data_IF_720854394212
#
_entry.id   IF_720854394212
#
_cell.length_a   1.000
_cell.length_b   1.000
_cell.length_c   1.000
_cell.angle_alpha   90.00
_cell.angle_beta   90.00
_cell.angle_gamma   90.00
#
_symmetry.space_group_name_H-M   'P 1'
#
loop_
_entity.id
_entity.type
_entity.pdbx_description
1 polymer ?
#
# COMPACT_ATOMS: atom_id res chain seq x y z
N UNK A 1 57.95 -29.35 20.88
CA UNK A 1 56.93 -29.66 20.34
C UNK A 1 55.99 -28.91 20.93
N UNK A 2 55.16 -27.84 20.39
CA UNK A 2 54.54 -26.35 20.73
C UNK A 2 53.26 -27.19 20.02
N UNK A 3 52.02 -27.29 21.05
CA UNK A 3 50.67 -27.57 20.48
C UNK A 3 50.26 -26.14 20.07
N UNK A 4 50.31 -26.24 18.76
CA UNK A 4 49.42 -25.43 17.78
C UNK A 4 47.65 -25.62 18.23
N UNK A 5 47.40 -24.32 19.39
CA UNK A 5 45.75 -24.73 19.62
C UNK A 5 44.73 -24.63 18.30
N UNK A 6 44.18 -25.35 17.84
CA UNK A 6 43.41 -24.91 17.14
C UNK A 6 42.24 -24.26 17.74
N UNK A 7 41.74 -22.76 16.81
CA UNK A 7 40.88 -21.80 16.93
C UNK A 7 39.08 -22.72 17.36
N UNK A 8 38.63 -23.21 18.47
CA UNK A 8 37.47 -23.62 18.95
C UNK A 8 36.46 -23.36 17.77
N UNK A 9 35.79 -24.18 16.82
CA UNK A 9 35.11 -23.77 16.03
C UNK A 9 33.88 -24.17 17.14
N UNK A 10 33.34 -22.86 17.30
CA UNK A 10 32.07 -22.89 18.05
C UNK A 10 31.14 -23.33 17.02
N UNK A 11 29.84 -23.96 17.93
CA UNK A 11 28.74 -24.71 16.92
C UNK A 11 28.39 -23.41 16.25
N UNK A 12 28.03 -23.72 15.00
CA UNK A 12 27.68 -22.28 14.03
C UNK A 12 26.26 -22.74 14.09
N UNK A 13 25.60 -21.50 14.91
CA UNK A 13 24.03 -21.15 15.13
C UNK A 13 23.70 -21.34 13.94
N UNK A 14 22.33 -21.42 13.52
CA UNK A 14 21.62 -21.61 12.70
C UNK A 14 20.99 -20.59 11.93
N UNK A 15 21.31 -19.42 13.02
CA UNK A 15 21.01 -18.05 12.22
C UNK A 15 22.36 -17.02 12.82
N UNK A 16 23.06 -16.47 11.64
CA UNK A 16 24.01 -15.56 11.49
C UNK A 16 23.94 -14.71 12.59
N UNK A 17 24.93 -14.31 13.12
CA UNK A 17 24.66 -12.85 14.31
C UNK A 17 23.97 -11.28 13.59
N UNK A 18 24.13 -10.98 14.62
CA UNK A 18 23.29 -9.62 14.05
C UNK A 18 24.68 -8.76 13.92
N UNK A 19 24.34 -8.21 12.76
CA UNK A 19 25.71 -6.88 11.95
C UNK A 19 26.38 -6.36 13.10
N UNK A 20 27.45 -6.27 12.79
CA UNK A 20 28.41 -5.66 14.38
C UNK A 20 28.15 -4.56 14.65
N UNK A 21 27.58 -3.72 13.75
CA UNK A 21 26.79 -1.90 14.13
C UNK A 21 26.15 -2.24 15.11
N UNK A 22 25.34 -2.96 15.97
CA UNK A 22 24.29 -2.96 16.59
C UNK A 22 24.96 -2.56 18.03
N UNK A 23 26.00 -2.88 18.34
CA UNK A 23 27.20 -2.63 19.36
C UNK A 23 27.40 -0.86 19.69
N UNK A 24 27.02 0.19 18.63
CA UNK A 24 27.42 1.76 18.77
C UNK A 24 25.74 1.64 19.22
N UNK A 25 24.78 1.24 19.23
CA UNK A 25 23.58 2.08 19.57
C UNK A 25 23.34 2.02 21.06
N UNK A 26 24.33 2.97 21.49
CA UNK A 26 23.92 3.51 22.95
C UNK A 26 23.63 4.45 23.56
N UNK A 27 22.65 4.79 24.46
CA UNK A 27 22.27 5.92 24.82
C UNK A 27 23.15 7.25 24.78
N UNK A 28 24.50 6.83 25.13
CA UNK A 28 25.58 8.10 25.22
C UNK A 28 26.08 8.34 23.63
N UNK A 29 26.30 7.52 22.68
CA UNK A 29 26.57 7.73 21.44
C UNK A 29 25.56 8.60 20.86
N UNK A 30 24.27 8.59 20.94
CA UNK A 30 22.78 8.54 20.74
C UNK A 30 22.64 10.07 21.28
N UNK A 31 23.41 10.47 22.66
CA UNK A 31 23.19 11.96 23.20
C UNK A 31 24.30 13.18 22.06
N UNK A 32 25.55 12.10 22.04
CA UNK A 32 26.60 12.90 21.17
C UNK A 32 26.00 13.16 19.71
N UNK A 33 25.41 12.17 18.75
CA UNK A 33 24.84 12.55 18.23
C UNK A 33 24.05 13.46 17.84
N UNK A 34 22.84 13.49 19.37
CA UNK A 34 21.79 14.54 19.00
C UNK A 34 22.48 16.34 19.54
N UNK A 35 23.85 16.85 20.01
CA UNK A 35 24.40 17.25 20.00
C UNK A 35 25.39 17.76 18.94
N UNK A 36 25.81 16.83 18.28
CA UNK A 36 26.51 17.49 17.25
C UNK A 36 25.28 18.17 16.14
N UNK A 37 24.29 17.15 16.11
CA UNK A 37 22.71 17.44 14.95
C UNK A 37 22.43 19.10 15.13
N UNK A 38 22.16 19.04 16.94
CA UNK A 38 21.81 20.63 17.15
C UNK A 38 22.54 21.79 16.70
N UNK A 39 23.85 21.00 17.01
CA UNK A 39 25.37 22.36 17.02
C UNK A 39 25.09 22.37 15.17
N UNK A 40 25.26 21.97 14.51
CA UNK A 40 25.23 21.71 12.91
C UNK A 40 23.65 22.06 12.42
N UNK A 41 22.82 23.61 12.73
CA UNK A 41 21.92 24.07 12.48
C UNK A 41 22.70 25.01 11.15
N UNK A 42 22.98 24.44 10.13
CA UNK A 42 22.50 24.96 9.05
C UNK A 42 23.15 24.10 7.84
N UNK A 43 22.61 23.70 6.34
CA UNK A 43 22.84 22.78 5.08
C UNK A 43 24.67 22.64 4.79
N UNK A 44 25.39 22.69 5.72
CA UNK A 44 26.96 22.33 5.30
C UNK A 44 27.49 20.96 4.93
N UNK A 45 27.58 20.09 4.19
CA UNK A 45 27.78 18.96 4.20
C UNK A 45 28.17 18.12 5.22
N UNK A 46 27.31 16.63 5.55
CA UNK A 46 27.50 15.53 5.95
C UNK A 46 29.54 15.39 6.45
N UNK A 47 29.80 16.14 7.40
CA UNK A 47 31.56 15.72 7.69
C UNK A 47 30.91 14.34 8.26
N UNK A 48 32.10 13.99 7.90
CA UNK A 48 32.71 12.27 8.10
C UNK A 48 32.45 12.04 9.33
N UNK A 49 31.19 12.21 10.41
CA UNK A 49 31.00 11.01 11.38
C UNK A 49 32.33 10.35 11.71
N UNK A 50 33.03 9.86 13.08
CA UNK A 50 33.45 8.87 13.08
C UNK A 50 32.67 7.81 13.47
N UNK A 51 33.51 6.21 12.79
CA UNK A 51 32.63 5.20 12.69
C UNK A 51 31.56 4.76 13.00
N UNK A 52 31.82 4.59 14.88
CA UNK A 52 30.57 4.69 15.91
C UNK A 52 29.30 5.38 15.48
N UNK A 53 29.55 6.94 15.11
CA UNK A 53 28.16 7.53 15.13
C UNK A 53 27.67 7.80 14.14
N UNK A 54 28.32 7.46 12.83
CA UNK A 54 28.08 7.04 11.10
C UNK A 54 27.01 5.79 10.87
N UNK A 55 27.16 4.89 12.12
CA UNK A 55 26.14 3.64 11.78
C UNK A 55 24.76 4.13 12.90
N UNK A 56 24.55 4.63 13.53
CA UNK A 56 23.37 5.08 14.50
C UNK A 56 22.62 6.38 12.95
N UNK A 57 23.18 6.46 11.69
CA UNK A 57 22.58 6.96 10.89
C UNK A 57 21.89 6.02 10.04
N UNK A 58 21.20 6.16 9.29
CA UNK A 58 20.66 5.19 8.04
C UNK A 58 21.64 5.45 7.08
N UNK A 59 22.27 3.94 6.20
CA UNK A 59 22.77 4.60 4.98
C UNK A 59 22.34 5.85 4.07
N UNK A 60 22.74 6.13 3.35
CA UNK A 60 22.38 6.74 2.48
C UNK A 60 21.99 6.19 1.18
N UNK A 61 21.10 6.37 0.71
CA UNK A 61 20.11 5.41 -0.84
C UNK A 61 21.38 5.42 -1.81
N UNK A 62 20.84 3.96 -2.49
CA UNK A 62 22.29 3.33 -3.41
C UNK A 62 22.18 4.68 -4.53
N UNK A 63 23.28 5.22 -5.04
CA UNK A 63 23.56 6.05 -6.30
C UNK A 63 22.73 5.69 -6.81
N UNK A 64 22.28 6.85 -7.88
CA UNK A 64 21.74 7.18 -8.89
C UNK A 64 22.08 6.08 -10.03
N UNK A 65 23.56 6.06 -10.24
CA UNK A 65 24.13 5.37 -10.84
C UNK A 65 23.97 3.81 -10.93
N UNK A 66 23.81 3.19 -9.68
CA UNK A 66 23.69 1.95 -9.44
C UNK A 66 22.35 1.34 -10.54
N UNK A 67 22.62 -0.07 -10.86
CA UNK A 67 21.80 -0.42 -11.89
C UNK A 67 21.04 -1.52 -11.32
N UNK A 68 21.48 -2.02 -10.11
CA UNK A 68 21.45 -3.10 -8.88
C UNK A 68 21.46 -3.19 -7.88
N UNK A 69 20.70 -3.95 -6.85
CA UNK A 69 20.77 -3.65 -5.56
C UNK A 69 20.41 -4.97 -4.81
N UNK A 70 21.31 -5.88 -3.93
CA UNK A 70 20.71 -7.29 -3.58
C UNK A 70 20.09 -7.27 -2.45
N UNK A 71 19.24 -8.42 -3.13
CA UNK A 71 18.22 -8.35 -2.07
C UNK A 71 17.51 -9.65 -2.01
N UNK A 72 18.13 -10.35 -0.58
CA UNK A 72 17.95 -12.36 -0.84
C UNK A 72 19.33 -13.00 -1.48
N UNK A 73 20.53 -12.10 -1.75
CA UNK A 73 21.38 -12.74 -2.54
C UNK A 73 21.30 -12.57 -4.01
N UNK A 74 20.30 -12.12 -4.41
CA UNK A 74 20.02 -11.54 -5.75
C UNK A 74 19.79 -10.45 -6.22
N UNK A 75 20.53 -10.18 -7.02
CA UNK A 75 20.60 -8.66 -7.65
C UNK A 75 19.39 -8.58 -8.68
N UNK A 76 18.88 -7.53 -7.69
CA UNK A 76 17.63 -7.53 -8.68
C UNK A 76 17.84 -5.84 -9.33
N UNK A 77 17.30 -5.57 -10.58
CA UNK A 77 17.56 -4.16 -11.04
C UNK A 77 16.50 -3.23 -10.05
N UNK A 78 17.37 -2.18 -10.14
CA UNK A 78 16.50 -0.63 -9.48
C UNK A 78 15.28 -0.17 -10.54
N UNK A 79 15.44 -0.20 -11.92
CA UNK A 79 14.88 0.54 -12.76
C UNK A 79 13.45 -0.55 -13.57
N UNK A 80 11.69 -0.43 -12.64
CA UNK A 80 11.52 -1.73 -13.35
C UNK A 80 10.50 -1.60 -14.54
N UNK A 81 11.37 -0.76 -15.09
CA UNK A 81 10.86 -0.72 -16.38
C UNK A 81 11.58 -1.40 -17.67
N UNK A 82 12.54 -1.84 -16.82
CA UNK A 82 13.42 -2.67 -18.02
C UNK A 82 13.20 -4.30 -17.12
N UNK A 83 13.41 -5.14 -18.26
CA UNK A 83 12.97 -6.50 -18.05
C UNK A 83 14.07 -7.39 -17.40
N UNK A 84 14.19 -7.14 -15.73
CA UNK A 84 15.05 -7.64 -15.44
C UNK A 84 15.99 -9.11 -15.58
N UNK A 85 14.52 -10.07 -16.56
CA UNK A 85 14.98 -11.34 -16.45
C UNK A 85 15.39 -12.12 -17.18
N UNK A 86 16.10 -11.90 -18.12
CA UNK A 86 16.11 -12.13 -19.96
C UNK A 86 17.30 -11.49 -20.47
N UNK A 87 18.16 -11.90 -20.64
CA UNK A 87 18.89 -11.03 -22.05
C UNK A 87 18.44 -11.25 -23.33
N UNK A 88 18.09 -10.29 -24.02
CA UNK A 88 17.40 -9.41 -25.53
C UNK A 88 17.41 -10.72 -26.28
N UNK A 89 18.48 -11.76 -26.52
CA UNK A 89 19.01 -12.57 -27.40
C UNK A 89 18.02 -13.73 -26.73
N UNK A 90 17.17 -14.12 -25.75
CA UNK A 90 16.44 -14.96 -25.58
C UNK A 90 15.21 -14.87 -25.53
N UNK A 91 14.55 -13.52 -25.82
CA UNK A 91 13.50 -13.27 -26.46
C UNK A 91 12.89 -13.46 -27.59
N UNK A 92 11.53 -13.88 -27.83
CA UNK A 92 10.68 -14.67 -28.58
C UNK A 92 10.29 -13.22 -29.40
N UNK A 93 9.94 -12.15 -28.65
CA UNK A 93 9.66 -10.67 -29.44
C UNK A 93 10.30 -9.36 -28.75
N UNK A 94 10.12 -8.54 -29.93
CA UNK A 94 10.80 -7.31 -29.38
C UNK A 94 9.72 -6.44 -28.43
N UNK A 95 10.63 -6.07 -26.94
CA UNK A 95 10.08 -5.26 -26.10
C UNK A 95 9.77 -4.22 -26.08
N UNK A 96 10.26 -3.35 -27.12
CA UNK A 96 10.00 -1.93 -27.18
C UNK A 96 8.89 -1.46 -28.28
N UNK A 97 8.68 -2.52 -29.06
CA UNK A 97 7.31 -2.37 -29.92
C UNK A 97 6.50 -1.63 -28.90
N UNK A 98 6.18 -0.58 -29.69
CA UNK A 98 5.11 0.03 -29.01
C UNK A 98 3.54 -0.03 -29.39
N UNK A 99 3.21 -1.39 -30.30
CA UNK A 99 1.80 -2.00 -30.41
C UNK A 99 2.12 -3.29 -30.54
N UNK A 100 2.65 -3.69 -29.48
CA UNK A 100 2.77 -4.92 -28.83
C UNK A 100 1.33 -5.25 -28.02
N UNK A 101 0.69 -5.85 -28.58
CA UNK A 101 -0.58 -6.26 -27.89
C UNK A 101 0.00 -7.44 -27.07
N UNK A 102 -0.38 -6.84 -25.93
CA UNK A 102 0.98 -8.10 -24.69
C UNK A 102 -0.89 -9.55 -24.97
N UNK A 103 -2.00 -8.86 -24.59
CA UNK A 103 -2.84 -10.63 -25.02
C UNK A 103 -2.64 -11.35 -25.84
N UNK A 104 -2.55 -10.93 -27.21
CA UNK A 104 -2.47 -11.69 -28.33
C UNK A 104 -0.97 -12.40 -28.43
N UNK A 105 0.38 -11.53 -27.89
CA UNK A 105 1.32 -12.05 -27.87
C UNK A 105 1.14 -13.44 -26.47
N UNK A 106 0.70 -13.28 -25.75
CA UNK A 106 0.44 -14.60 -24.17
C UNK A 106 -0.06 -15.41 -24.87
N UNK A 107 -1.29 -14.79 -25.71
CA UNK A 107 -2.37 -16.14 -26.05
C UNK A 107 -1.28 -17.03 -27.26
N UNK A 108 -0.64 -16.65 -27.89
CA UNK A 108 0.37 -17.38 -29.00
C UNK A 108 1.46 -18.05 -28.20
N UNK A 109 1.92 -17.39 -26.97
CA UNK A 109 3.09 -17.94 -26.48
C UNK A 109 2.51 -19.23 -25.46
N UNK A 110 1.04 -19.23 -25.28
CA UNK A 110 0.68 -20.43 -24.02
C UNK A 110 0.12 -21.48 -25.02
N UNK A 111 -0.55 -21.01 -26.48
CA UNK A 111 -0.82 -22.15 -27.56
C UNK A 111 0.31 -22.67 -28.14
N UNK A 112 1.84 -21.87 -28.02
CA UNK A 112 2.92 -23.00 -28.43
C UNK A 112 3.47 -23.67 -27.24
N UNK A 113 3.29 -23.29 -25.85
CA UNK A 113 4.06 -24.07 -24.86
C UNK A 113 2.62 -25.39 -25.18
N UNK A 114 1.55 -25.32 -25.16
CA UNK A 114 0.93 -26.43 -25.48
C UNK A 114 1.07 -27.38 -26.54
N UNK A 115 1.54 -26.95 -27.73
CA UNK A 115 1.60 -27.73 -28.40
C UNK A 115 3.58 -28.16 -28.46
N UNK A 116 4.57 -27.46 -27.76
CA UNK A 116 5.15 -27.77 -27.19
C UNK A 116 5.04 -29.15 -26.46
N UNK A 117 4.70 -29.07 -25.16
CA UNK A 117 3.73 -29.84 -23.98
C UNK A 117 3.32 -31.33 -24.89
N UNK A 118 2.53 -31.10 -26.63
CA UNK A 118 1.74 -32.32 -26.62
C UNK A 118 2.92 -33.35 -27.66
N UNK A 119 4.28 -32.37 -28.24
CA UNK A 119 5.42 -32.59 -28.72
C UNK A 119 5.93 -33.84 -27.74
N UNK A 120 6.53 -33.60 -26.65
CA UNK A 120 7.15 -33.82 -25.62
C UNK A 120 5.81 -35.28 -25.15
N UNK A 121 4.74 -35.35 -24.96
CA UNK A 121 4.05 -36.48 -24.65
C UNK A 121 4.94 -37.15 -25.74
N UNK A 122 4.36 -36.97 -26.98
CA UNK A 122 4.52 -37.74 -28.21
C UNK A 122 5.90 -38.29 -28.12
N UNK A 123 7.22 -37.63 -28.05
CA UNK A 123 8.47 -38.03 -28.04
C UNK A 123 9.11 -38.79 -26.85
N UNK A 124 8.30 -38.51 -25.56
CA UNK A 124 8.50 -39.84 -24.43
C UNK A 124 7.70 -40.92 -24.60
N UNK A 125 6.57 -40.71 -25.56
CA UNK A 125 6.20 -42.25 -26.11
C UNK A 125 6.35 -42.72 -26.60
N UNK A 126 7.46 -42.35 -27.61
CA UNK A 126 8.32 -42.74 -28.70
C UNK A 126 9.59 -43.27 -28.32
N UNK A 127 10.59 -42.19 -27.95
CA UNK A 127 11.78 -42.73 -27.87
C UNK A 127 12.25 -41.19 -26.50
N UNK A 128 12.24 -42.04 -25.25
CA UNK A 128 12.28 -40.80 -23.89
C UNK A 128 13.97 -40.18 -24.15
N UNK A 129 14.56 -41.02 -24.63
CA UNK A 129 15.92 -40.26 -24.49
C UNK A 129 16.27 -38.92 -25.32
N UNK A 130 14.86 -38.28 -25.97
CA UNK A 130 15.35 -37.31 -27.01
C UNK A 130 14.67 -35.86 -26.27
N UNK A 131 14.24 -35.67 -24.97
CA UNK A 131 13.05 -35.31 -24.10
C UNK A 131 13.70 -33.98 -24.36
N UNK A 132 15.17 -33.80 -24.71
CA UNK A 132 16.37 -32.53 -23.31
C UNK A 132 15.69 -31.35 -24.28
N UNK A 133 15.91 -31.87 -26.14
CA UNK A 133 15.29 -30.44 -26.84
C UNK A 133 13.64 -29.99 -26.83
N UNK A 134 12.65 -30.60 -26.18
CA UNK A 134 11.88 -29.99 -26.04
C UNK A 134 11.43 -29.88 -24.82
N UNK A 135 12.13 -29.91 -23.78
CA UNK A 135 12.26 -29.53 -22.28
C UNK A 135 12.94 -27.69 -22.26
N UNK A 136 13.64 -27.72 -23.30
CA UNK A 136 14.78 -26.28 -23.63
C UNK A 136 13.42 -25.30 -24.02
N UNK A 137 13.02 -26.31 -25.00
CA UNK A 137 11.80 -25.00 -25.67
C UNK A 137 10.44 -24.44 -24.67
N UNK A 138 10.07 -25.60 -23.87
CA UNK A 138 9.32 -25.54 -22.64
C UNK A 138 9.79 -24.04 -22.03
N UNK A 139 11.03 -24.52 -21.58
CA UNK A 139 11.55 -23.30 -20.61
C UNK A 139 12.13 -21.60 -20.77
N UNK A 140 12.44 -21.70 -22.55
CA UNK A 140 12.23 -20.79 -23.33
C UNK A 140 11.11 -20.29 -22.83
N UNK A 141 9.93 -20.66 -23.59
CA UNK A 141 8.50 -20.33 -23.65
C UNK A 141 7.93 -19.91 -22.12
N UNK A 142 8.09 -20.97 -21.24
CA UNK A 142 7.89 -20.23 -20.10
C UNK A 142 8.94 -18.49 -19.45
N UNK A 143 9.89 -18.53 -19.33
CA UNK A 143 10.33 -18.01 -19.42
C UNK A 143 10.47 -16.58 -19.88
N UNK A 144 10.01 -16.49 -21.38
CA UNK A 144 9.31 -15.42 -22.04
C UNK A 144 7.71 -14.86 -21.54
N UNK A 145 7.17 -16.22 -21.40
CA UNK A 145 5.45 -15.52 -20.53
C UNK A 145 5.79 -15.06 -19.59
N UNK A 146 6.85 -14.84 -18.54
CA UNK A 146 7.26 -14.40 -17.16
C UNK A 146 7.38 -13.11 -17.64
N UNK A 147 8.09 -12.80 -19.06
CA UNK A 147 8.57 -11.56 -19.45
C UNK A 147 7.25 -10.78 -19.64
N UNK A 148 6.60 -11.33 -20.22
CA UNK A 148 5.38 -10.76 -21.22
C UNK A 148 4.32 -10.50 -19.90
N UNK A 149 4.15 -11.08 -18.81
CA UNK A 149 3.73 -10.84 -17.62
C UNK A 149 4.39 -9.86 -16.78
N UNK A 150 5.46 -9.61 -16.86
CA UNK A 150 5.82 -8.59 -16.35
C UNK A 150 6.26 -7.23 -16.88
N UNK A 151 6.20 -7.10 -17.96
CA UNK A 151 5.87 -5.63 -18.76
C UNK A 151 4.03 -5.11 -19.04
N UNK A 152 3.26 -6.30 -18.75
CA UNK A 152 2.00 -5.71 -18.31
C UNK A 152 2.05 -5.16 -16.76
N UNK A 153 3.00 -5.61 -15.97
CA UNK A 153 2.61 -5.21 -14.39
C UNK A 153 2.45 -3.60 -14.38
N UNK A 154 2.72 -2.42 -14.91
CA UNK A 154 2.76 -1.45 -14.38
C UNK A 154 1.66 -0.89 -14.70
N UNK A 155 1.09 -1.28 -16.06
CA UNK A 155 -0.41 -1.14 -16.68
C UNK A 155 -1.32 -1.96 -15.53
N UNK A 156 -0.96 -2.99 -15.00
CA UNK A 156 -2.50 -3.33 -13.70
C UNK A 156 -2.20 -2.37 -12.45
N UNK A 157 -0.99 -1.86 -12.70
CA UNK A 157 -1.12 -1.20 -11.23
C UNK A 157 -1.82 0.07 -11.34
N UNK A 158 -1.85 0.78 -12.72
CA UNK A 158 -2.41 1.90 -13.01
C UNK A 158 -3.96 1.49 -13.10
N UNK A 159 -4.08 0.60 -13.66
CA UNK A 159 -5.50 0.06 -13.32
C UNK A 159 -6.22 -0.19 -12.59
N UNK A 160 -5.31 -0.65 -11.39
CA UNK A 160 -5.38 -1.03 -10.17
C UNK A 160 -5.59 0.15 -9.07
N UNK A 161 -4.95 1.15 -8.90
CA UNK A 161 -4.85 2.71 -8.53
C UNK A 161 -6.07 3.78 -8.72
N UNK A 162 -6.81 3.65 -10.19
CA UNK A 162 -7.69 3.67 -10.53
C UNK A 162 -8.89 3.28 -10.44
N UNK A 163 -9.46 1.80 -10.18
CA UNK A 163 -10.28 1.26 -9.38
C UNK A 163 -10.16 1.82 -8.06
N UNK A 164 -9.62 1.93 -6.97
CA UNK A 164 -9.38 2.08 -6.21
C UNK A 164 -9.31 3.54 -5.80
N UNK A 165 -9.44 4.37 -6.58
CA UNK A 165 -10.11 6.24 -6.82
C UNK A 165 -11.51 5.87 -7.07
N UNK A 166 -12.02 5.48 -8.43
CA UNK A 166 -13.10 5.09 -8.41
C UNK A 166 -14.30 4.78 -7.28
N UNK A 167 -13.74 3.64 -6.47
CA UNK A 167 -14.24 3.31 -5.16
C UNK A 167 -14.49 4.40 -3.88
N UNK A 168 -13.11 5.24 -4.10
CA UNK A 168 -13.45 6.51 -2.85
C UNK A 168 -14.05 7.84 -3.41
N UNK A 169 -14.15 8.00 -4.66
CA UNK A 169 -15.17 8.63 -5.29
C UNK A 169 -16.60 7.80 -5.15
N UNK A 170 -16.89 7.35 -5.01
CA UNK A 170 -18.64 6.19 -4.96
C UNK A 170 -18.95 6.23 -3.77
N UNK A 171 -17.82 6.46 -2.60
CA UNK A 171 -17.83 6.23 -1.02
C UNK A 171 -18.07 7.64 -0.60
N UNK A 172 -17.53 8.74 -0.94
CA UNK A 172 -17.64 10.30 -0.81
C UNK A 172 -18.79 10.68 -1.58
N UNK A 173 -18.88 10.41 -2.70
CA UNK A 173 -20.77 10.48 -2.91
C UNK A 173 -21.75 9.89 -2.28
N UNK A 174 -21.59 8.56 -1.75
CA UNK A 174 -22.64 7.89 -1.38
C UNK A 174 -22.38 8.93 0.61
N UNK A 175 -21.56 9.33 0.74
CA UNK A 175 -21.26 10.11 2.32
C UNK A 175 -22.30 11.59 2.59
N UNK A 176 -21.91 11.72 0.90
CA UNK A 176 -22.33 13.27 0.63
C UNK A 176 -24.04 13.14 0.65
N UNK A 177 -24.57 12.20 -0.22
CA UNK A 177 -25.76 12.22 -0.35
C UNK A 177 -26.35 11.76 1.12
N UNK A 178 -25.93 10.83 2.16
CA UNK A 178 -26.33 10.63 3.51
C UNK A 178 -26.25 12.17 4.82
N UNK A 179 -24.96 12.60 4.12
CA UNK A 179 -25.39 14.07 4.98
C UNK A 179 -26.32 15.20 4.11
N UNK A 180 -26.78 15.23 2.87
CA UNK A 180 -27.76 15.69 2.34
C UNK A 180 -29.08 15.44 2.98
N UNK A 181 -29.53 13.63 3.13
CA UNK A 181 -31.14 13.33 3.74
C UNK A 181 -30.84 13.46 4.97
N UNK A 182 -29.67 13.78 6.52
CA UNK A 182 -29.39 14.01 7.47
C UNK A 182 -29.67 15.75 7.51
N UNK A 183 -29.58 16.43 6.59
CA UNK A 183 -29.69 17.95 6.75
C UNK A 183 -30.99 18.35 6.48
N UNK A 184 -31.69 17.61 5.65
CA UNK A 184 -33.05 17.77 5.02
C UNK A 184 -34.22 17.12 6.20
N UNK A 185 -33.54 16.07 7.19
CA UNK A 185 -34.38 15.40 8.48
C UNK A 185 -34.27 16.20 9.60
N UNK A 186 -33.12 17.64 9.70
CA UNK A 186 -32.72 18.37 10.30
C UNK A 186 -33.38 19.44 10.41
N UNK A 187 -33.54 20.19 9.09
CA UNK A 187 -34.52 21.07 8.62
C UNK A 187 -35.63 20.82 8.91
N UNK A 188 -36.21 19.37 8.76
CA UNK A 188 -38.08 19.44 8.61
C UNK A 188 -38.01 19.24 10.48
N UNK A 189 -36.96 18.49 11.12
CA UNK A 189 -37.23 18.96 13.07
C UNK A 189 -37.35 20.04 13.31
N UNK A 190 -36.18 20.87 12.57
CA UNK A 190 -36.36 22.43 13.29
C UNK A 190 -37.72 23.22 12.62
N UNK A 191 -38.25 23.01 11.28
CA UNK A 191 -39.77 23.46 11.19
C UNK A 191 -40.51 23.37 11.65
N UNK A 192 -40.75 21.85 12.17
CA UNK A 192 -41.57 21.11 13.40
C UNK A 192 -41.70 21.78 14.89
N UNK A 193 -40.77 22.37 15.42
CA UNK A 193 -40.23 22.69 16.48
C UNK A 193 -40.97 24.22 16.49
N UNK A 194 -40.08 25.00 15.24
CA UNK A 194 -40.38 26.52 14.98
C UNK A 194 -42.28 26.10 15.18
N UNK A 195 -42.72 25.45 14.46
CA UNK A 195 -44.29 25.59 14.41
C UNK A 195 -44.94 25.50 15.64
N UNK A 196 -44.32 24.67 16.45
CA UNK A 196 -44.52 24.43 17.82
C UNK A 196 -44.00 25.70 18.82
N UNK A 197 -43.43 26.53 18.74
CA UNK A 197 -42.77 27.49 19.14
C UNK A 197 -43.62 28.94 18.99
N UNK A 198 -43.99 29.43 16.95
CA UNK A 198 -44.83 30.25 17.31
C UNK A 198 -46.33 29.84 17.29
N UNK A 199 -46.79 28.90 18.11
CA UNK A 199 -48.15 28.92 18.42
C UNK A 199 -48.61 29.34 19.75
N UNK A 200 -47.38 29.76 20.22
CA UNK A 200 -47.72 30.59 21.85
C UNK A 200 -47.22 31.99 22.03
N UNK A 201 -47.10 32.61 20.84
CA UNK A 201 -47.13 33.88 20.81
C UNK A 201 -48.85 34.89 20.68
N UNK A 202 -48.87 34.82 21.41
CA UNK A 202 -50.51 36.11 21.17
C UNK A 202 -50.66 36.93 21.01
N UNK A 203 -50.74 37.34 19.73
CA UNK A 203 -50.74 39.01 19.61
C UNK A 203 -52.09 39.97 20.82
N UNK A 204 -50.85 40.71 20.93
CA UNK A 204 -50.83 41.73 22.30
C UNK A 204 -51.63 42.79 21.96
N UNK A 205 -52.74 42.97 21.47
CA UNK A 205 -53.92 44.18 21.70
C UNK A 205 -55.19 43.61 22.31
N UNK A 206 -55.18 43.89 23.52
CA UNK A 206 -55.84 44.26 24.57
C UNK A 206 -56.38 43.68 25.71
N UNK A 207 -56.63 45.00 26.61
CA UNK A 207 -56.20 44.55 28.12
C UNK A 207 -57.51 43.94 28.52
N UNK A 208 -56.52 42.89 29.69
CA UNK A 208 -57.30 42.45 31.24
C UNK A 208 -56.57 42.01 31.92
N UNK A 209 -56.57 41.76 32.95
CA UNK A 209 -55.43 41.30 34.55
C UNK A 209 -55.69 40.13 34.74
N UNK A 210 -55.44 39.11 34.34
CA UNK A 210 -55.46 37.86 35.62
C UNK A 210 -54.87 37.32 34.43
N UNK A 211 -53.37 36.96 35.08
CA UNK A 211 -51.83 35.56 35.17
C UNK A 211 -52.65 34.36 35.88
N UNK A 212 -52.94 33.56 35.11
CA UNK A 212 -52.77 32.35 34.86
C UNK A 212 -51.25 31.71 34.76
N UNK A 213 -50.54 31.87 35.17
CA UNK A 213 -49.00 30.87 35.09
C UNK A 213 -49.36 29.36 34.20
N UNK A 214 -48.86 28.80 32.97
CA UNK A 214 -49.52 27.79 32.74
C UNK A 214 -48.69 26.85 33.63
N UNK A 215 -49.56 25.83 34.01
CA UNK A 215 -49.47 24.86 35.00
C UNK A 215 -47.98 24.37 34.95
N UNK A 216 -46.77 24.11 35.81
CA UNK A 216 -45.65 23.48 35.80
C UNK A 216 -45.73 22.58 35.37
N UNK A 217 -47.14 21.44 35.13
CA UNK A 217 -47.12 20.11 34.99
C UNK A 217 -47.47 20.04 33.23
N UNK A 218 -48.07 21.18 32.26
CA UNK A 218 -48.18 20.92 31.54
C UNK A 218 -46.80 21.30 30.50
N UNK A 219 -45.85 22.30 31.25
CA UNK A 219 -44.57 22.55 30.65
C UNK A 219 -43.32 21.11 30.41
N UNK A 220 -43.49 20.49 31.77
CA UNK A 220 -42.87 19.45 32.28
C UNK A 220 -43.81 18.29 31.48
N UNK A 221 -44.95 17.92 30.92
CA UNK A 221 -45.11 16.87 29.92
C UNK A 221 -44.48 17.06 28.54
N UNK A 222 -45.07 18.45 27.69
CA UNK A 222 -44.44 18.88 26.82
C UNK A 222 -42.80 19.08 26.34
N UNK A 223 -42.17 18.79 27.68
CA UNK A 223 -40.81 18.48 27.66
C UNK A 223 -40.58 16.62 27.74
N UNK A 224 -41.51 16.72 28.11
CA UNK A 224 -41.12 14.57 28.37
C UNK A 224 -41.81 13.96 27.01
N UNK A 225 -42.68 14.87 25.98
CA UNK A 225 -42.65 14.52 24.79
C UNK A 225 -41.76 15.10 23.61
N UNK A 226 -41.17 16.08 24.15
CA UNK A 226 -40.21 16.03 23.26
C UNK A 226 -38.89 15.64 23.59
N UNK A 227 -38.60 15.21 24.42
CA UNK A 227 -37.61 13.91 25.19
C UNK A 227 -37.57 12.47 24.23
N UNK A 228 -39.27 12.27 25.04
CA UNK A 228 -39.61 11.11 24.28
C UNK A 228 -39.27 11.18 22.46
N UNK A 229 -39.51 11.96 21.61
CA UNK A 229 -39.55 11.73 20.20
C UNK A 229 -38.08 12.04 19.91
N UNK A 230 -37.50 12.53 20.75
CA UNK A 230 -35.50 12.71 20.02
C UNK A 230 -35.16 11.11 20.38
N UNK A 231 -35.88 10.06 21.67
CA UNK A 231 -35.92 9.07 22.06
C UNK A 231 -36.19 7.87 20.91
N UNK A 232 -37.06 8.21 20.61
CA UNK A 232 -37.72 7.45 19.34
C UNK A 232 -36.76 7.49 18.04
N UNK A 233 -35.72 8.30 17.88
CA UNK A 233 -34.85 8.30 16.26
C UNK A 233 -33.44 7.64 16.54
N UNK A 234 -32.76 7.77 17.88
CA UNK A 234 -31.95 6.98 18.24
C UNK A 234 -31.70 5.73 18.02
#
# INVERSE_FOLDING_TARGET
MADQELPQQLPEAPFPAPPPFWRYFTVANEDELRRIESSSADGQSKQKLPLHLAYLRPPPPPPASAEYYTTFGQKQVIDPTKPSSLPTEQLLFNPDDPNLNHAVLLSRLTKSLLLNFLELTSVLSLDPTKHEEKMEDIRQLLLNIHVVINIYRPHQARESVKEMLEGILEEGQREIDECDKMKQRVDEFLADVGKIGISDVPDTTQEDPVARDPSHDQMMEKQRRLWKMIQDMT
#
